data_IF_912758177665
#
_entry.id   IF_912758177665
#
_cell.length_a   1.000
_cell.length_b   1.000
_cell.length_c   1.000
_cell.angle_alpha   90.00
_cell.angle_beta   90.00
_cell.angle_gamma   90.00
#
_symmetry.space_group_name_H-M   'P 1'
#
loop_
_entity.id
_entity.type
_entity.pdbx_description
1 polymer ?
#
# COMPACT_ATOMS: atom_id res chain seq x y z
N UNK A 1 21.82 -23.14 -21.06
CA UNK A 1 20.82 -22.21 -21.63
C UNK A 1 21.39 -21.15 -21.68
N UNK A 2 21.13 -20.36 -22.67
CA UNK A 2 21.41 -18.48 -22.91
C UNK A 2 20.92 -17.79 -21.63
N UNK A 3 22.51 -17.22 -21.03
CA UNK A 3 22.03 -16.24 -19.88
C UNK A 3 20.85 -15.06 -20.37
N UNK A 4 20.72 -14.80 -21.32
CA UNK A 4 19.69 -13.80 -22.13
C UNK A 4 18.26 -14.16 -21.80
N UNK A 5 17.92 -15.36 -22.29
CA UNK A 5 16.71 -15.98 -22.78
C UNK A 5 16.33 -16.20 -21.05
N UNK A 6 17.37 -16.79 -20.00
CA UNK A 6 16.67 -16.98 -18.89
C UNK A 6 16.20 -15.55 -18.01
N UNK A 7 16.83 -14.70 -18.39
CA UNK A 7 16.89 -13.29 -18.09
C UNK A 7 15.62 -12.37 -18.64
N UNK A 8 15.10 -13.09 -20.38
CA UNK A 8 13.64 -12.49 -20.88
C UNK A 8 12.83 -13.65 -20.08
N UNK A 9 12.84 -14.59 -19.97
CA UNK A 9 11.85 -15.27 -18.93
C UNK A 9 10.98 -15.17 -17.58
N UNK A 10 12.64 -14.95 -16.94
CA UNK A 10 12.30 -14.05 -15.60
C UNK A 10 10.96 -12.66 -15.56
N UNK A 11 11.82 -11.45 -16.59
CA UNK A 11 11.36 -10.73 -17.02
C UNK A 11 9.90 -11.10 -17.42
N UNK A 12 9.39 -12.32 -18.12
CA UNK A 12 8.03 -11.91 -18.45
C UNK A 12 7.36 -12.88 -17.20
N UNK A 13 7.69 -13.37 -16.61
CA UNK A 13 7.24 -13.95 -14.98
C UNK A 13 6.80 -13.26 -14.26
N UNK A 14 8.00 -11.83 -14.08
CA UNK A 14 7.76 -10.35 -12.99
C UNK A 14 6.76 -9.66 -13.59
N UNK A 15 6.71 -9.59 -14.98
CA UNK A 15 5.46 -8.73 -15.67
C UNK A 15 4.01 -9.64 -15.30
N UNK A 16 3.98 -10.64 -15.17
CA UNK A 16 2.55 -11.06 -15.01
C UNK A 16 2.35 -11.14 -13.30
N UNK A 17 3.01 -10.21 -12.61
CA UNK A 17 2.77 -9.93 -11.24
C UNK A 17 1.99 -8.56 -11.19
N UNK A 18 1.87 -8.15 -12.72
CA UNK A 18 1.52 -6.55 -12.50
C UNK A 18 -0.03 -6.41 -13.00
N UNK A 19 -0.63 -5.34 -12.53
CA UNK A 19 -2.10 -5.41 -12.75
C UNK A 19 -1.84 -5.18 -14.36
N UNK A 20 -3.76 -5.49 -15.14
CA UNK A 20 -3.27 -5.89 -16.25
C UNK A 20 -3.08 -4.45 -16.93
N UNK A 21 -3.64 -2.69 -16.92
CA UNK A 21 -3.31 -1.46 -17.95
C UNK A 21 -1.62 -1.27 -17.58
N UNK A 22 -0.99 -2.32 -16.89
CA UNK A 22 0.13 -1.79 -16.60
C UNK A 22 1.18 -2.81 -17.17
N UNK A 23 0.86 -4.39 -17.20
CA UNK A 23 1.55 -5.11 -17.45
C UNK A 23 2.61 -4.97 -18.77
N UNK A 24 1.71 -4.97 -19.90
CA UNK A 24 1.71 -4.44 -21.32
C UNK A 24 3.28 -3.80 -21.35
N UNK A 25 2.90 -2.68 -20.95
CA UNK A 25 4.03 -1.47 -20.71
C UNK A 25 5.21 -2.14 -19.85
N UNK A 26 5.57 -2.23 -18.83
CA UNK A 26 6.15 -2.60 -18.26
C UNK A 26 7.54 -3.76 -19.05
N UNK A 27 6.59 -4.82 -19.28
CA UNK A 27 7.09 -5.89 -20.42
C UNK A 27 7.92 -5.69 -21.46
N UNK A 28 7.52 -4.44 -21.53
CA UNK A 28 7.85 -3.52 -23.33
C UNK A 28 9.22 -3.56 -22.61
N UNK A 29 9.53 -2.17 -21.77
CA UNK A 29 10.28 -1.48 -20.98
C UNK A 29 11.49 -2.48 -20.78
N UNK A 30 11.36 -3.28 -19.63
CA UNK A 30 11.45 -4.28 -19.02
C UNK A 30 12.62 -5.14 -19.83
N UNK A 31 12.03 -5.76 -21.26
CA UNK A 31 12.90 -6.58 -21.78
C UNK A 31 13.91 -5.57 -22.60
N UNK A 32 13.25 -4.32 -23.48
CA UNK A 32 14.72 -3.35 -23.61
C UNK A 32 15.58 -3.28 -22.48
N UNK A 33 15.47 -3.24 -21.16
CA UNK A 33 16.55 -2.64 -20.62
C UNK A 33 17.05 -4.02 -20.08
N UNK A 34 16.73 -5.50 -20.04
CA UNK A 34 17.67 -6.35 -20.04
C UNK A 34 18.40 -6.83 -21.26
N UNK A 35 18.18 -6.28 -22.93
CA UNK A 35 18.82 -6.55 -23.71
C UNK A 35 19.64 -5.39 -24.07
N UNK A 36 19.54 -4.29 -23.32
CA UNK A 36 20.46 -3.62 -23.53
C UNK A 36 21.77 -3.58 -22.66
N UNK A 37 21.37 -3.98 -21.57
CA UNK A 37 21.90 -4.63 -19.99
C UNK A 37 23.09 -5.22 -21.02
N UNK A 38 22.55 -6.66 -21.84
CA UNK A 38 23.24 -7.72 -22.45
C UNK A 38 24.56 -6.74 -23.53
N UNK A 39 24.09 -5.66 -24.61
CA UNK A 39 24.75 -4.95 -25.26
C UNK A 39 25.58 -4.21 -24.45
N UNK A 40 25.58 -3.73 -23.40
CA UNK A 40 26.58 -3.06 -22.75
C UNK A 40 27.57 -3.69 -21.87
N UNK A 41 27.25 -4.92 -22.03
CA UNK A 41 28.24 -6.07 -21.13
C UNK A 41 28.10 -6.33 -19.53
N UNK A 42 26.75 -5.40 -19.06
CA UNK A 42 26.54 -5.95 -17.93
C UNK A 42 25.21 -7.01 -17.81
N UNK A 43 25.45 -7.34 -16.69
CA UNK A 43 24.75 -8.90 -16.02
C UNK A 43 22.71 -8.44 -16.28
N UNK A 44 22.18 -9.22 -17.35
CA UNK A 44 20.71 -9.58 -17.27
C UNK A 44 20.56 -9.83 -16.44
N UNK A 45 20.74 -10.90 -15.57
CA UNK A 45 20.18 -11.80 -15.01
C UNK A 45 19.62 -11.07 -13.77
N UNK A 46 21.29 -10.37 -13.37
CA UNK A 46 20.75 -9.53 -12.14
C UNK A 46 19.86 -8.08 -12.37
N UNK A 47 19.98 -7.81 -13.72
CA UNK A 47 18.56 -6.78 -14.03
C UNK A 47 17.30 -7.52 -13.69
N UNK A 48 17.36 -8.79 -14.34
CA UNK A 48 16.05 -9.02 -14.30
C UNK A 48 15.87 -9.85 -12.99
N UNK A 49 16.21 -10.01 -12.08
CA UNK A 49 16.13 -10.41 -10.69
C UNK A 49 15.76 -8.95 -9.88
N UNK A 50 16.31 -7.73 -9.87
CA UNK A 50 15.90 -6.89 -9.47
C UNK A 50 14.62 -6.41 -10.17
N UNK A 51 14.26 -6.26 -11.19
CA UNK A 51 12.90 -6.35 -12.10
C UNK A 51 11.93 -7.10 -10.98
N UNK A 52 11.99 -8.66 -10.90
CA UNK A 52 11.61 -8.96 -10.21
C UNK A 52 10.98 -8.44 -8.96
N UNK A 53 12.17 -8.27 -7.81
CA UNK A 53 11.75 -7.82 -6.82
C UNK A 53 10.78 -6.30 -6.95
N UNK A 54 11.33 -5.34 -7.73
CA UNK A 54 10.51 -4.21 -7.81
C UNK A 54 8.67 -4.53 -8.77
N UNK A 55 8.75 -6.32 -9.48
CA UNK A 55 7.82 -6.45 -9.54
C UNK A 55 6.76 -6.39 -8.63
N UNK A 56 7.42 -7.60 -7.36
CA UNK A 56 6.42 -7.60 -6.15
C UNK A 56 6.47 -6.67 -5.96
N UNK A 57 7.15 -5.61 -5.10
CA UNK A 57 6.55 -4.62 -4.47
C UNK A 57 5.88 -3.58 -4.88
N UNK A 58 5.52 -3.13 -6.70
CA UNK A 58 4.60 -2.60 -7.08
C UNK A 58 3.20 -3.73 -7.17
N UNK A 59 3.44 -4.60 -7.04
CA UNK A 59 2.05 -5.50 -6.88
C UNK A 59 1.53 -5.72 -5.57
N UNK A 60 2.66 -5.99 -4.46
CA UNK A 60 2.05 -5.11 -3.10
C UNK A 60 1.37 -4.18 -2.62
N UNK A 61 1.96 -3.38 -3.17
CA UNK A 61 1.45 -1.53 -2.88
C UNK A 61 0.00 -1.70 -4.05
N UNK A 62 -0.26 -2.31 -5.63
CA UNK A 62 -1.33 -2.02 -5.83
C UNK A 62 -2.73 -2.71 -5.24
N UNK A 63 -2.07 -4.41 -4.84
CA UNK A 63 -3.27 -4.87 -3.72
C UNK A 63 -4.15 -3.91 -2.40
N UNK A 64 -2.85 -3.61 -1.88
CA UNK A 64 -3.24 -2.65 -0.87
C UNK A 64 -4.00 -1.24 -1.24
N UNK A 65 -3.71 -0.43 -2.21
CA UNK A 65 -4.77 0.50 -2.86
C UNK A 65 -6.02 -0.09 -3.36
N UNK A 66 -6.18 -1.07 -3.70
CA UNK A 66 -7.16 -1.74 -4.01
C UNK A 66 -8.32 -1.98 -2.87
N UNK A 67 -8.18 -1.69 -1.24
CA UNK A 67 -8.66 -1.88 -0.46
C UNK A 67 -8.56 0.18 0.43
N UNK A 68 -10.00 0.81 0.27
CA UNK A 68 -10.00 2.21 0.45
C UNK A 68 -8.83 2.61 1.28
N UNK A 69 -8.01 3.66 0.86
CA UNK A 69 -7.01 4.21 1.92
C UNK A 69 -7.21 4.15 2.99
N UNK A 70 -6.48 3.54 3.94
CA UNK A 70 -6.51 3.50 5.00
C UNK A 70 -6.10 4.53 5.60
N UNK A 71 -6.77 5.31 6.67
CA UNK A 71 -6.63 6.60 6.93
C UNK A 71 -5.34 6.92 7.97
N UNK A 72 -4.64 7.32 8.40
CA UNK A 72 -3.17 7.21 8.62
C UNK A 72 -3.16 8.64 9.45
N UNK A 73 -3.12 8.58 10.82
CA UNK A 73 -3.26 9.39 12.22
C UNK A 73 -4.67 9.37 12.39
N UNK A 74 -5.72 10.92 13.32
CA UNK A 74 -7.08 10.26 14.27
C UNK A 74 -7.32 9.84 13.80
N UNK A 75 -7.97 10.05 12.44
CA UNK A 75 -8.77 9.22 11.86
C UNK A 75 -8.96 7.89 11.65
N UNK A 76 -7.69 7.85 11.68
CA UNK A 76 -7.37 6.25 11.77
C UNK A 76 -7.50 5.45 13.01
N UNK A 77 -7.26 6.02 13.80
CA UNK A 77 -8.07 5.95 15.74
C UNK A 77 -9.18 5.86 15.65
N UNK A 78 -9.98 6.85 15.06
CA UNK A 78 -11.44 7.13 15.38
C UNK A 78 -12.13 5.80 14.61
N UNK A 79 -11.45 5.25 13.33
CA UNK A 79 -12.38 4.06 13.04
C UNK A 79 -11.92 2.88 13.37
N UNK A 80 -10.81 3.00 14.21
CA UNK A 80 -10.24 1.48 14.71
C UNK A 80 -11.41 1.78 16.25
N UNK A 81 -11.47 2.49 16.66
CA UNK A 81 -12.66 2.47 18.37
C UNK A 81 -13.63 2.29 17.40
N UNK A 82 -14.34 2.89 16.20
CA UNK A 82 -16.16 2.36 16.08
C UNK A 82 -16.28 1.57 15.62
N UNK A 83 -15.03 0.70 15.00
CA UNK A 83 -14.79 -0.49 14.33
C UNK A 83 -15.01 -2.27 15.49
N UNK A 84 -14.16 -1.77 16.60
CA UNK A 84 -13.54 -3.13 17.29
C UNK A 84 -14.80 -3.19 18.34
N UNK A 85 -14.09 -4.55 18.59
CA UNK A 85 -15.45 -5.48 19.92
C UNK A 85 -15.54 -4.88 20.90
N UNK A 86 -14.53 -3.60 21.23
CA UNK A 86 -15.40 -2.59 22.45
C UNK A 86 -15.82 -1.19 22.04
N UNK A 87 -16.49 -0.99 20.52
CA UNK A 87 -16.81 0.12 20.40
C UNK A 87 -17.73 0.62 20.68
N UNK A 88 -18.97 -0.31 21.35
CA UNK A 88 -20.05 0.68 22.47
C UNK A 88 -19.38 1.11 23.70
N UNK A 89 -18.28 0.36 24.20
CA UNK A 89 -18.06 0.99 25.86
C UNK A 89 -17.08 1.97 25.18
N UNK A 90 -16.08 2.24 24.24
CA UNK A 90 -16.07 3.97 23.73
C UNK A 90 -16.97 4.81 23.46
N UNK A 91 -18.09 4.51 22.83
CA UNK A 91 -18.82 5.37 22.62
C UNK A 91 -19.45 5.95 24.10
N UNK A 92 -19.68 4.87 25.07
CA UNK A 92 -20.08 4.97 26.41
C UNK A 92 -19.31 6.45 27.05
N UNK A 93 -18.03 6.01 27.11
CA UNK A 93 -17.48 6.94 27.57
C UNK A 93 -16.92 8.22 27.23
N UNK A 94 -17.10 8.13 25.81
CA UNK A 94 -16.74 10.03 25.85
C UNK A 94 -18.14 10.10 25.47
N UNK A 95 -19.05 9.54 25.16
CA UNK A 95 -20.77 9.97 25.89
C UNK A 95 -20.86 10.83 27.31
N UNK A 96 -20.51 9.80 28.21
CA UNK A 96 -20.45 10.22 29.76
C UNK A 96 -19.05 11.88 29.59
N UNK A 97 -18.23 11.43 29.13
CA UNK A 97 -17.09 12.99 29.45
C UNK A 97 -17.62 14.16 28.68
N UNK A 98 -18.59 13.77 27.92
CA UNK A 98 -19.03 15.54 26.69
C UNK A 98 -20.29 15.52 27.77
N UNK A 99 -20.92 14.68 28.43
CA UNK A 99 -22.14 15.31 29.71
C UNK A 99 -21.43 15.70 30.44
N UNK A 100 -20.30 15.16 31.48
CA UNK A 100 -19.78 15.89 32.30
C UNK A 100 -19.40 17.44 32.22
N UNK A 101 -18.38 17.35 30.71
CA UNK A 101 -18.23 18.55 30.47
C UNK A 101 -18.97 19.76 30.07
N UNK A 102 -20.37 19.33 29.55
CA UNK A 102 -21.52 20.18 29.06
C UNK A 102 -22.23 20.71 30.32
N UNK A 103 -22.39 19.39 31.44
CA UNK A 103 -22.71 20.24 33.04
C UNK A 103 -22.46 21.07 33.50
N UNK A 104 -20.72 20.56 33.39
CA UNK A 104 -19.16 22.01 33.97
C UNK A 104 -20.08 23.16 33.64
N UNK A 105 -20.17 23.09 32.43
CA UNK A 105 -19.95 24.61 31.05
C UNK A 105 -21.15 25.16 32.03
N UNK A 106 -22.77 24.21 31.82
CA UNK A 106 -23.92 24.56 32.48
C UNK A 106 -23.78 25.53 33.82
N UNK A 107 -23.27 24.74 34.19
CA UNK A 107 -22.72 24.91 36.02
C UNK A 107 -22.33 26.60 35.72
N UNK A 108 -21.12 26.81 35.32
CA UNK A 108 -20.96 27.78 35.20
C UNK A 108 -21.46 28.98 34.06
N UNK A 109 -22.20 28.60 33.56
CA UNK A 109 -22.95 29.76 33.08
C UNK A 109 -24.04 30.12 33.17
N UNK A 110 -24.53 29.07 34.68
CA UNK A 110 -25.81 29.00 35.52
C UNK A 110 -25.36 30.15 36.70
N UNK A 111 -24.10 29.83 37.11
CA UNK A 111 -23.97 30.91 38.86
C UNK A 111 -22.65 31.62 38.27
N UNK A 112 -22.22 32.00 36.89
CA UNK A 112 -21.65 33.36 36.92
C UNK A 112 -22.22 34.55 35.92
#
# INVERSE_FOLDING_TARGET
MDRLAVALALVRCAAALLPGPHRARHLEQWRADVQGAAELGLSPLRLAVGTTVAAARIAVVYRKESHAMQPIGPLALALRLVGGPGARRHAVTLAALFGVALLAGLGLLLTG
#
